data_IF_732893907017
#
_entry.id   IF_732893907017
#
_cell.length_a   1.000
_cell.length_b   1.000
_cell.length_c   1.000
_cell.angle_alpha   90.00
_cell.angle_beta   90.00
_cell.angle_gamma   90.00
#
_symmetry.space_group_name_H-M   'P 1'
#
loop_
_entity.id
_entity.type
_entity.pdbx_description
1 polymer ?
#
# COMPACT_ATOMS: atom_id res chain seq x y z
N UNK A 1 31.89 14.44 -22.96
CA UNK A 1 30.59 15.50 -23.17
C UNK A 1 30.38 16.00 -21.94
N UNK A 2 30.25 17.26 -21.63
CA UNK A 2 29.77 17.76 -20.53
C UNK A 2 28.10 18.01 -19.64
N UNK A 3 27.99 17.77 -18.92
CA UNK A 3 26.96 17.33 -18.47
C UNK A 3 25.80 18.76 -17.90
N UNK A 4 24.67 18.86 -18.51
CA UNK A 4 23.72 20.26 -18.35
C UNK A 4 23.06 19.79 -16.87
N UNK A 5 23.13 20.86 -16.23
CA UNK A 5 22.28 21.06 -15.45
C UNK A 5 21.00 21.65 -15.19
N UNK A 6 20.13 20.12 -14.93
CA UNK A 6 18.86 21.04 -14.71
C UNK A 6 18.73 21.40 -13.79
N UNK A 7 17.82 22.72 -13.73
CA UNK A 7 17.37 23.71 -12.67
C UNK A 7 15.76 23.35 -12.51
N UNK A 8 15.26 23.15 -11.23
CA UNK A 8 13.87 23.01 -11.16
C UNK A 8 12.74 25.30 -11.67
N UNK A 9 12.34 25.10 -11.73
CA UNK A 9 11.62 25.84 -11.90
C UNK A 9 11.29 26.65 -10.87
N UNK A 10 11.34 28.24 -10.86
CA UNK A 10 10.88 29.10 -9.09
C UNK A 10 9.22 29.35 -9.76
N UNK A 11 8.67 28.93 -8.70
CA UNK A 11 7.42 29.35 -8.61
C UNK A 11 7.25 30.54 -8.20
N UNK A 12 6.84 31.67 -8.41
CA UNK A 12 6.50 32.89 -7.45
C UNK A 12 5.08 32.81 -6.31
N UNK A 13 5.76 33.54 -4.94
CA UNK A 13 4.47 33.17 -4.23
C UNK A 13 3.17 34.18 -4.65
N UNK A 14 2.14 33.88 -4.51
CA UNK A 14 0.76 34.01 -4.38
C UNK A 14 0.40 34.82 -3.50
N UNK A 15 -0.92 35.50 -2.76
CA UNK A 15 -0.49 36.32 -2.18
C UNK A 15 -1.95 35.44 -1.07
N UNK A 16 -1.41 36.06 0.52
CA UNK A 16 -2.21 35.54 1.81
C UNK A 16 -4.05 36.17 1.30
N UNK A 17 -4.49 34.79 1.76
CA UNK A 17 -6.21 34.74 1.60
C UNK A 17 -7.07 34.62 3.31
N UNK A 18 -7.39 35.51 3.22
CA UNK A 18 -8.09 35.76 4.72
C UNK A 18 -8.98 34.69 5.12
N UNK A 19 -9.02 33.60 6.34
CA UNK A 19 -9.88 32.96 7.19
C UNK A 19 -11.91 33.71 6.89
N UNK A 20 -12.58 32.58 6.19
CA UNK A 20 -13.89 32.58 6.23
C UNK A 20 -14.09 31.10 6.91
N UNK A 21 -14.90 31.16 7.69
CA UNK A 21 -15.77 30.09 8.74
C UNK A 21 -16.50 29.10 7.53
N UNK A 22 -16.24 27.75 7.87
CA UNK A 22 -16.97 26.59 7.06
C UNK A 22 -18.08 26.29 8.32
N UNK A 23 -19.04 26.09 7.80
CA UNK A 23 -20.32 25.50 8.41
C UNK A 23 -19.76 23.52 8.32
N UNK A 24 -20.79 23.29 9.51
CA UNK A 24 -20.34 21.89 9.25
C UNK A 24 -20.85 21.45 8.53
N UNK A 25 -20.91 20.46 7.27
CA UNK A 25 -21.73 19.61 6.62
C UNK A 25 -21.15 17.94 6.77
N UNK A 26 -21.96 16.88 7.56
CA UNK A 26 -22.05 15.85 7.80
C UNK A 26 -21.98 14.79 6.79
N UNK A 27 -20.92 13.99 6.67
CA UNK A 27 -20.43 12.74 5.60
C UNK A 27 -21.73 11.62 6.25
N UNK A 28 -22.59 11.34 5.37
CA UNK A 28 -23.31 10.10 5.64
C UNK A 28 -22.41 8.75 5.67
N UNK A 29 -21.90 8.47 6.47
CA UNK A 29 -21.10 7.17 6.81
C UNK A 29 -21.82 5.96 5.87
N UNK A 30 -21.46 5.34 4.74
CA UNK A 30 -22.15 4.00 4.47
C UNK A 30 -20.98 2.77 5.84
N UNK A 31 -22.41 2.10 6.58
CA UNK A 31 -21.73 1.32 7.39
C UNK A 31 -21.24 0.17 7.10
N UNK A 32 -20.32 0.00 6.96
CA UNK A 32 -19.85 -1.96 6.48
C UNK A 32 -20.33 -2.77 7.76
N UNK A 33 -20.74 -3.73 7.92
CA UNK A 33 -21.15 -4.04 9.49
C UNK A 33 -19.61 -5.19 9.09
N UNK A 34 -18.81 -4.65 10.07
CA UNK A 34 -17.79 -5.48 10.56
C UNK A 34 -17.17 -4.53 11.86
N UNK A 35 -17.50 -4.68 12.59
CA UNK A 35 -16.98 -4.13 13.92
C UNK A 35 -15.65 -4.08 13.82
N UNK A 36 -15.00 -2.95 13.80
CA UNK A 36 -13.28 -3.07 13.40
C UNK A 36 -12.79 -2.84 14.94
N UNK A 37 -12.35 -3.97 15.72
CA UNK A 37 -11.83 -4.03 17.14
C UNK A 37 -11.00 -3.43 16.97
N UNK A 38 -10.74 -2.10 17.50
CA UNK A 38 -9.76 -1.06 18.01
C UNK A 38 -9.05 -1.59 18.66
N UNK A 39 -7.37 -1.95 18.47
CA UNK A 39 -6.80 -2.17 19.48
C UNK A 39 -5.58 -1.28 19.57
N UNK A 40 -5.98 -0.68 21.04
CA UNK A 40 -4.80 0.59 21.46
C UNK A 40 -3.96 0.54 22.68
N UNK A 41 -3.56 1.49 23.41
CA UNK A 41 -2.71 1.27 24.29
C UNK A 41 -3.62 0.97 25.81
N UNK A 42 -5.00 1.54 25.73
CA UNK A 42 -5.59 0.67 26.98
C UNK A 42 -5.76 -0.51 27.00
N UNK A 43 -6.26 -1.31 25.69
CA UNK A 43 -5.72 -2.94 25.63
C UNK A 43 -4.71 -3.33 25.54
N UNK A 44 -3.38 -2.99 25.45
CA UNK A 44 -2.11 -3.85 25.70
C UNK A 44 -2.33 -3.78 26.82
N UNK A 45 -2.33 -2.24 27.67
CA UNK A 45 -1.89 -2.47 29.45
C UNK A 45 -2.96 -3.34 30.26
N UNK A 46 -4.00 -3.86 29.89
CA UNK A 46 -4.99 -4.82 30.29
C UNK A 46 -4.46 -5.96 30.45
N UNK A 47 -4.44 -6.16 29.12
CA UNK A 47 -3.87 -7.79 29.13
C UNK A 47 -2.44 -7.95 29.57
N UNK A 48 -1.67 -7.12 29.39
CA UNK A 48 -0.24 -7.14 30.04
C UNK A 48 0.07 -7.34 31.64
N UNK A 49 -1.84 -7.52 32.46
CA UNK A 49 -2.07 -7.52 33.92
C UNK A 49 -2.47 -8.99 34.17
N UNK A 50 -2.73 -9.81 33.10
CA UNK A 50 -3.49 -10.97 33.43
C UNK A 50 -2.33 -11.81 33.29
N UNK A 51 -2.55 -12.86 35.11
CA UNK A 51 -1.37 -13.51 35.43
C UNK A 51 -0.41 -14.82 34.10
N UNK A 52 1.02 -14.66 34.23
CA UNK A 52 1.38 -16.05 33.68
C UNK A 52 1.24 -17.35 33.16
N UNK A 53 -0.32 -17.70 33.71
CA UNK A 53 -0.71 -19.11 34.07
C UNK A 53 -1.07 -19.44 32.91
N UNK A 54 -1.59 -18.81 31.70
CA UNK A 54 -2.06 -19.72 30.49
C UNK A 54 -1.55 -19.82 29.33
N UNK A 55 -1.34 -21.11 29.17
CA UNK A 55 -0.39 -21.70 27.83
C UNK A 55 -0.08 -21.09 27.18
N UNK A 56 1.29 -20.39 26.57
CA UNK A 56 1.31 -19.88 25.23
C UNK A 56 1.01 -20.67 24.24
N UNK A 57 -0.38 -20.37 23.55
CA UNK A 57 -0.92 -20.83 22.18
C UNK A 57 -0.73 -20.11 21.18
N UNK A 58 -0.02 -20.87 19.90
CA UNK A 58 0.40 -19.51 18.95
C UNK A 58 -1.25 -19.33 18.38
N UNK A 59 -2.42 -19.47 18.65
CA UNK A 59 -3.21 -19.89 18.10
C UNK A 59 -4.23 -18.26 17.48
N UNK A 60 -3.38 -17.09 18.87
CA UNK A 60 -3.83 -15.70 18.08
C UNK A 60 -2.96 -15.11 17.14
N UNK A 61 -1.72 -15.36 16.91
CA UNK A 61 -0.59 -15.11 15.96
C UNK A 61 -1.52 -15.89 14.26
N UNK A 62 -2.17 -17.16 14.80
CA UNK A 62 -2.37 -18.03 13.22
C UNK A 62 -3.94 -17.01 12.83
N UNK A 63 -5.14 -16.81 14.11
CA UNK A 63 -6.21 -15.61 13.49
C UNK A 63 -5.52 -14.79 13.00
N UNK A 64 -4.32 -13.91 13.19
CA UNK A 64 -3.79 -13.08 12.56
C UNK A 64 -3.40 -12.83 11.32
N UNK A 65 -2.45 -13.92 11.04
CA UNK A 65 -2.12 -13.92 9.48
C UNK A 65 -3.30 -14.71 8.69
N UNK A 66 -4.33 -15.36 9.20
CA UNK A 66 -5.78 -15.86 7.96
C UNK A 66 -6.22 -14.55 8.07
N UNK A 67 -6.79 -13.70 9.00
CA UNK A 67 -7.21 -12.32 8.90
C UNK A 67 -6.33 -11.49 7.48
N UNK A 68 -5.46 -11.43 7.87
CA UNK A 68 -4.27 -10.99 6.80
C UNK A 68 -4.50 -11.33 5.22
N UNK A 69 -4.79 -12.94 5.04
CA UNK A 69 -4.94 -13.75 3.92
C UNK A 69 -6.61 -14.44 3.81
N UNK A 70 -7.12 -13.15 4.40
CA UNK A 70 -8.72 -13.28 3.74
C UNK A 70 -8.93 -12.53 2.73
N UNK A 71 -10.18 -13.19 1.98
CA UNK A 71 -10.65 -12.82 0.68
C UNK A 71 -10.41 -13.76 -0.50
N UNK A 72 -9.68 -14.77 -0.53
CA UNK A 72 -9.62 -15.82 -1.62
C UNK A 72 -11.04 -16.74 -1.92
N UNK A 73 -12.07 -16.68 -0.83
CA UNK A 73 -13.37 -17.27 -1.34
C UNK A 73 -13.88 -16.06 -2.33
N UNK A 74 -13.71 -14.99 -2.43
CA UNK A 74 -14.34 -13.98 -3.32
C UNK A 74 -13.57 -14.04 -4.70
N UNK A 75 -12.41 -14.46 -4.91
CA UNK A 75 -11.71 -14.86 -6.29
C UNK A 75 -12.47 -14.47 -7.59
N UNK A 76 -14.23 -15.42 -7.68
CA UNK A 76 -14.80 -14.95 -8.92
C UNK A 76 -15.30 -13.77 -9.05
N UNK A 77 -15.18 -13.01 -7.92
CA UNK A 77 -15.93 -11.56 -7.86
C UNK A 77 -14.65 -10.17 -8.85
N UNK A 78 -13.08 -10.82 -9.05
CA UNK A 78 -12.35 -9.93 -9.98
C UNK A 78 -12.61 -10.67 -11.24
N UNK A 79 -11.39 -9.59 -11.62
CA UNK A 79 -11.09 -10.19 -12.98
C UNK A 79 -9.71 -9.64 -13.07
N UNK A 80 -8.88 -11.10 -13.55
CA UNK A 80 -7.58 -10.39 -13.54
C UNK A 80 -6.96 -9.16 -14.92
N UNK A 81 -6.39 -8.09 -13.91
CA UNK A 81 -5.47 -6.82 -15.16
C UNK A 81 -4.21 -7.43 -15.61
N UNK A 82 -4.42 -7.90 -16.74
CA UNK A 82 -3.12 -8.33 -17.69
C UNK A 82 -2.47 -7.45 -18.78
N UNK A 83 -0.78 -7.29 -18.20
CA UNK A 83 -0.34 -6.90 -19.33
C UNK A 83 1.13 -7.81 -19.65
N UNK A 84 0.79 -7.47 -21.50
CA UNK A 84 2.10 -8.26 -22.00
C UNK A 84 1.79 -9.54 -21.36
N UNK A 85 0.44 -9.70 -21.05
CA UNK A 85 0.12 -11.75 -20.69
C UNK A 85 0.40 -12.09 -19.47
N UNK A 86 0.84 -10.96 -18.57
CA UNK A 86 1.07 -11.73 -17.42
C UNK A 86 0.54 -10.80 -16.39
N UNK A 87 -0.57 -11.52 -15.07
CA UNK A 87 -1.09 -10.96 -14.40
C UNK A 87 -0.77 -9.86 -13.50
N UNK A 88 -0.68 -8.25 -13.60
CA UNK A 88 -0.40 -7.99 -12.98
C UNK A 88 -1.36 -7.51 -11.83
N UNK A 89 -2.72 -7.66 -11.67
CA UNK A 89 -3.34 -7.02 -10.59
C UNK A 89 -4.83 -7.94 -10.90
N UNK A 90 -5.84 -7.92 -10.16
CA UNK A 90 -7.05 -8.40 -9.73
C UNK A 90 -7.92 -6.80 -9.58
N UNK A 91 -9.18 -6.83 -10.38
CA UNK A 91 -9.83 -5.46 -10.37
C UNK A 91 -11.40 -6.52 -10.25
N UNK A 92 -11.87 -5.34 -9.23
CA UNK A 92 -12.96 -6.16 -8.87
C UNK A 92 -14.35 -6.06 -10.01
N UNK A 93 -15.11 -6.96 -10.58
CA UNK A 93 -15.71 -7.38 -11.73
C UNK A 93 -17.06 -5.52 -11.91
N UNK A 94 -17.39 -5.32 -10.53
CA UNK A 94 -18.41 -3.73 -10.38
C UNK A 94 -17.42 -2.72 -11.21
N UNK A 95 -15.99 -2.72 -10.78
CA UNK A 95 -15.18 -1.51 -11.28
C UNK A 95 -14.49 -1.58 -12.60
N UNK A 96 -14.40 -2.67 -13.02
CA UNK A 96 -14.19 -2.73 -14.39
C UNK A 96 -15.53 -2.15 -15.14
N UNK A 97 -16.12 -2.32 -14.68
CA UNK A 97 -17.47 -1.62 -15.18
C UNK A 97 -17.28 0.54 -15.65
N UNK A 98 -16.37 0.75 -14.63
CA UNK A 98 -16.43 2.22 -14.80
C UNK A 98 -14.69 2.60 -15.46
N UNK A 99 -14.02 1.30 -15.74
CA UNK A 99 -12.85 1.28 -16.48
C UNK A 99 -13.13 1.38 -17.75
N UNK A 100 -13.89 0.44 -18.40
CA UNK A 100 -14.72 0.14 -19.77
C UNK A 100 -15.24 1.39 -20.63
N UNK A 101 -15.56 2.36 -19.47
CA UNK A 101 -15.98 3.58 -20.47
C UNK A 101 -15.16 4.47 -21.02
N UNK A 102 -13.78 3.98 -20.43
CA UNK A 102 -12.42 4.34 -21.43
C UNK A 102 -11.91 3.67 -22.16
N UNK A 103 -12.68 3.32 -23.37
CA UNK A 103 -12.48 2.35 -24.20
C UNK A 103 -10.84 3.08 -25.06
N UNK A 104 -10.08 4.41 -24.74
CA UNK A 104 -8.73 4.75 -25.24
C UNK A 104 -7.66 3.76 -24.12
N UNK A 105 -7.76 3.92 -23.49
CA UNK A 105 -7.30 2.40 -22.06
C UNK A 105 -7.46 1.50 -22.06
N UNK A 106 -8.58 1.37 -21.66
CA UNK A 106 -8.76 0.08 -21.04
C UNK A 106 -9.75 -1.11 -21.89
N UNK A 107 -9.99 -2.23 -22.14
CA UNK A 107 -10.67 -3.39 -22.47
C UNK A 107 -10.81 -4.66 -22.07
N UNK A 108 -12.12 -5.01 -22.31
CA UNK A 108 -12.34 -6.51 -21.30
C UNK A 108 -12.74 -7.18 -22.57
N UNK A 109 -12.11 -8.24 -22.30
CA UNK A 109 -11.45 -9.48 -23.41
C UNK A 109 -12.10 -10.77 -22.93
N UNK A 110 -12.71 -11.74 -23.66
CA UNK A 110 -13.29 -12.77 -23.36
C UNK A 110 -12.15 -13.76 -24.31
N UNK A 111 -11.59 -14.65 -23.95
CA UNK A 111 -10.67 -15.79 -24.63
C UNK A 111 -12.03 -16.89 -25.32
N UNK A 112 -12.39 -16.39 -26.38
CA UNK A 112 -13.36 -17.26 -27.22
C UNK A 112 -13.43 -18.43 -27.42
N UNK A 113 -12.52 -18.96 -26.94
CA UNK A 113 -12.58 -20.50 -27.02
C UNK A 113 -11.47 -20.96 -26.15
N UNK A 114 -12.23 -22.19 -25.29
CA UNK A 114 -11.63 -22.64 -24.14
C UNK A 114 -9.73 -23.08 -23.71
N UNK A 115 -9.38 -22.86 -24.54
CA UNK A 115 -7.89 -23.12 -24.55
C UNK A 115 -7.29 -21.58 -23.47
N UNK A 116 -7.59 -20.76 -23.50
CA UNK A 116 -7.19 -19.23 -22.40
C UNK A 116 -7.78 -20.21 -21.14
N UNK A 117 -6.77 -20.09 -20.30
CA UNK A 117 -6.66 -20.78 -18.94
C UNK A 117 -7.45 -19.88 -18.04
N UNK A 118 -7.80 -18.44 -18.36
CA UNK A 118 -7.56 -16.72 -17.70
C UNK A 118 -9.15 -16.32 -17.78
N UNK A 119 -10.05 -16.80 -19.16
CA UNK A 119 -11.62 -15.98 -18.85
C UNK A 119 -11.19 -14.68 -19.05
N UNK A 120 -12.53 -14.17 -18.87
CA UNK A 120 -12.75 -13.06 -19.04
C UNK A 120 -11.71 -12.09 -18.25
N UNK A 121 -11.05 -11.06 -18.58
CA UNK A 121 -9.49 -10.40 -18.65
C UNK A 121 -9.60 -8.70 -18.65
N UNK A 122 -9.10 -7.79 -17.83
CA UNK A 122 -8.80 -6.60 -18.23
C UNK A 122 -7.35 -5.92 -18.83
N UNK A 123 -7.46 -5.46 -20.02
CA UNK A 123 -6.51 -5.07 -21.03
C UNK A 123 -6.33 -3.78 -20.85
N UNK A 124 -4.67 -2.93 -21.19
CA UNK A 124 -4.40 -2.37 -21.99
C UNK A 124 -5.19 -1.68 -23.36
N UNK A 125 -5.71 -0.91 -23.85
CA UNK A 125 -5.44 -0.68 -25.32
C UNK A 125 -4.37 -0.99 -26.01
N UNK A 126 -3.97 -1.33 -27.04
CA UNK A 126 -2.67 -1.89 -27.84
C UNK A 126 -1.69 -1.21 -28.27
N UNK A 127 -2.66 0.20 -28.42
CA UNK A 127 -1.45 1.54 -28.54
C UNK A 127 -0.90 1.86 -27.42
N UNK A 128 -1.43 1.54 -26.14
CA UNK A 128 -0.57 2.12 -24.86
C UNK A 128 0.54 0.83 -24.53
N UNK A 129 1.67 1.10 -25.24
CA UNK A 129 2.90 0.74 -25.28
C UNK A 129 4.19 0.62 -24.29
N UNK A 130 4.27 2.50 -24.09
CA UNK A 130 5.23 2.47 -23.12
C UNK A 130 5.01 2.47 -21.73
N UNK A 131 5.92 2.83 -21.11
CA UNK A 131 5.95 2.59 -19.73
C UNK A 131 5.00 4.36 -19.22
N UNK A 132 5.36 5.54 -19.99
CA UNK A 132 5.11 6.60 -19.80
C UNK A 132 3.82 7.22 -20.37
N UNK A 133 3.32 5.83 -21.47
CA UNK A 133 2.16 6.14 -21.79
C UNK A 133 1.12 5.65 -21.10
N UNK A 134 1.06 4.34 -20.51
CA UNK A 134 0.63 3.81 -19.75
C UNK A 134 0.25 4.55 -18.32
N UNK A 135 1.26 5.25 -17.93
CA UNK A 135 1.20 5.72 -16.88
C UNK A 135 0.34 7.48 -16.95
N UNK A 136 0.71 8.04 -17.67
CA UNK A 136 -0.52 9.29 -18.03
C UNK A 136 -1.84 9.09 -18.44
N UNK A 137 -2.17 7.60 -19.04
CA UNK A 137 -3.20 7.20 -19.66
C UNK A 137 -4.13 7.22 -18.45
N UNK A 138 -3.59 6.02 -17.75
CA UNK A 138 -3.97 5.66 -16.26
C UNK A 138 -4.33 7.11 -15.21
N UNK A 139 -3.49 7.76 -15.21
CA UNK A 139 -3.77 9.11 -14.14
C UNK A 139 -4.84 9.80 -14.68
N UNK A 140 -5.10 9.86 -16.08
CA UNK A 140 -6.26 11.06 -16.61
C UNK A 140 -7.50 9.76 -15.96
N UNK A 141 -7.60 8.61 -16.55
CA UNK A 141 -8.97 7.70 -16.05
C UNK A 141 -9.23 7.89 -14.14
N UNK A 142 -8.25 7.73 -13.66
CA UNK A 142 -8.08 7.83 -11.97
C UNK A 142 -8.72 9.03 -11.86
N UNK A 143 -7.91 10.27 -12.48
CA UNK A 143 -9.13 11.91 -12.88
C UNK A 143 -10.12 12.19 -12.97
N UNK A 144 -10.76 10.97 -14.25
CA UNK A 144 -11.74 10.98 -14.22
C UNK A 144 -12.72 10.58 -13.30
N UNK A 145 -12.29 9.14 -12.61
CA UNK A 145 -12.96 8.48 -11.78
C UNK A 145 -13.59 9.42 -10.63
N UNK A 146 -12.61 10.12 -10.03
CA UNK A 146 -12.98 11.24 -8.77
C UNK A 146 -12.89 10.30 -7.51
N UNK A 147 -14.00 10.80 -7.10
CA UNK A 147 -14.59 10.35 -5.66
C UNK A 147 -14.94 8.96 -5.62
N UNK A 148 -15.01 7.99 -6.91
CA UNK A 148 -14.76 6.78 -6.83
C UNK A 148 -13.60 6.12 -6.36
N UNK A 149 -12.34 6.64 -6.50
CA UNK A 149 -11.02 6.58 -5.52
C UNK A 149 -10.79 7.82 -4.60
N UNK A 150 -11.42 7.60 -3.51
CA UNK A 150 -11.01 8.69 -2.32
C UNK A 150 -9.64 8.66 -1.94
N UNK A 151 -9.32 9.59 -1.21
CA UNK A 151 -7.75 10.01 -0.54
C UNK A 151 -6.55 9.58 -1.79
N UNK A 152 -6.59 10.36 -2.62
CA UNK A 152 -5.75 10.70 -3.62
C UNK A 152 -4.36 11.05 -2.62
N UNK A 153 -3.20 10.69 -3.11
CA UNK A 153 -2.29 11.21 -1.79
C UNK A 153 -0.49 11.78 -2.78
N UNK A 154 -0.90 12.25 -4.16
CA UNK A 154 0.25 12.49 -5.11
C UNK A 154 1.14 11.54 -5.06
N UNK A 155 1.36 9.98 -4.81
CA UNK A 155 2.39 9.16 -3.98
C UNK A 155 1.90 8.03 -5.31
N UNK A 156 3.06 7.88 -6.12
CA UNK A 156 2.69 6.80 -7.33
C UNK A 156 3.47 5.49 -6.42
N UNK A 157 2.82 4.43 -7.24
CA UNK A 157 3.32 3.10 -7.13
C UNK A 157 3.83 2.26 -8.36
N UNK A 158 4.76 1.56 -7.84
CA UNK A 158 5.58 0.85 -9.30
C UNK A 158 4.16 -0.31 -9.24
N UNK A 159 3.89 -0.48 -10.75
CA UNK A 159 2.69 -1.89 -11.05
C UNK A 159 3.90 -2.89 -11.55
N UNK A 160 3.85 -3.72 -10.49
CA UNK A 160 4.85 -4.82 -11.25
C UNK A 160 4.54 -6.33 -11.06
N UNK A 161 5.30 -7.28 -11.33
CA UNK A 161 5.17 -8.68 -11.02
C UNK A 161 5.56 -8.70 -9.62
N UNK A 162 6.60 -8.52 -9.17
CA UNK A 162 7.55 -8.82 -7.94
C UNK A 162 8.40 -7.49 -7.86
N UNK A 163 8.82 -8.22 -6.90
CA UNK A 163 10.07 -6.73 -6.13
C UNK A 163 10.81 -7.27 -6.75
N UNK A 164 12.13 -5.49 -7.31
CA UNK A 164 12.60 -6.18 -8.02
C UNK A 164 12.66 -5.86 -9.26
N UNK A 165 11.79 -6.46 -9.98
CA UNK A 165 11.21 -6.54 -11.18
C UNK A 165 10.56 -5.20 -11.89
N UNK A 166 11.27 -4.74 -12.75
CA UNK A 166 10.72 -3.57 -13.85
C UNK A 166 9.67 -3.41 -14.00
N UNK A 167 8.91 -2.34 -13.25
CA UNK A 167 7.49 -2.14 -13.26
C UNK A 167 6.62 -2.14 -14.75
N UNK A 168 5.69 -2.26 -15.00
CA UNK A 168 5.03 -1.93 -16.45
C UNK A 168 4.32 -0.42 -16.83
N UNK A 169 3.99 0.09 -15.31
CA UNK A 169 3.58 1.28 -15.18
C UNK A 169 3.25 1.93 -13.95
N UNK A 170 3.22 3.78 -14.01
CA UNK A 170 3.30 3.94 -12.38
C UNK A 170 2.02 4.11 -11.93
N UNK A 171 0.93 3.96 -10.67
CA UNK A 171 -0.28 4.53 -10.09
C UNK A 171 -0.40 4.74 -9.13
N UNK A 172 -1.12 5.82 -8.91
CA UNK A 172 -1.67 6.67 -7.39
C UNK A 172 -1.73 5.64 -6.69
N UNK A 173 -1.43 5.87 -5.81
CA UNK A 173 -1.49 4.89 -4.42
C UNK A 173 -2.86 4.69 -3.76
N UNK A 174 -3.89 6.31 -4.03
CA UNK A 174 -4.98 5.65 -3.46
C UNK A 174 -5.52 4.49 -4.77
N UNK A 175 -5.24 4.42 -5.92
CA UNK A 175 -5.96 3.57 -6.84
C UNK A 175 -5.60 1.59 -6.61
N UNK A 176 -4.16 1.79 -5.77
CA UNK A 176 -3.18 0.22 -5.92
C UNK A 176 -4.91 -0.64 -5.52
N UNK A 177 -5.54 -0.69 -4.37
CA UNK A 177 -6.22 -1.46 -4.10
C UNK A 177 -7.68 -2.00 -5.44
N UNK A 178 -7.80 -0.79 -6.03
CA UNK A 178 -8.79 -1.09 -7.06
C UNK A 178 -8.60 -1.91 -8.17
N UNK A 179 -6.80 -1.64 -8.50
CA UNK A 179 -6.50 -2.28 -9.54
C UNK A 179 -5.94 -3.55 -8.54
N UNK A 180 -5.95 -3.89 -7.49
CA UNK A 180 -5.67 -5.14 -7.18
C UNK A 180 -4.40 -5.78 -6.81
N UNK A 181 -2.72 -4.41 -7.49
CA UNK A 181 -1.65 -4.67 -8.08
C UNK A 181 -0.82 -4.65 -6.63
N UNK A 182 0.22 -5.63 -6.88
CA UNK A 182 1.19 -5.94 -5.42
C UNK A 182 1.81 -4.21 -4.95
N UNK A 183 1.21 -4.37 -3.64
CA UNK A 183 2.05 -2.83 -3.08
C UNK A 183 3.29 -3.29 -1.91
N UNK A 184 3.95 -2.72 -1.88
CA UNK A 184 5.46 -2.93 -1.09
C UNK A 184 5.26 -1.43 -0.53
N UNK A 185 6.02 -1.88 0.97
CA UNK A 185 6.33 -1.07 1.91
C UNK A 185 7.80 -1.47 2.62
N UNK A 186 7.90 -0.52 3.62
CA UNK A 186 8.79 -0.47 4.55
C UNK A 186 8.49 -0.32 5.95
N UNK A 187 9.11 -1.49 6.91
CA UNK A 187 8.62 -1.54 8.28
C UNK A 187 9.78 -1.06 9.23
N UNK A 188 10.30 -0.73 10.55
CA UNK A 188 11.46 -0.45 11.35
C UNK A 188 10.72 -0.79 12.43
N UNK A 189 11.16 -2.10 13.74
CA UNK A 189 11.36 -2.22 14.36
C UNK A 189 12.61 -1.55 14.83
N UNK A 190 12.05 -0.65 16.57
CA UNK A 190 13.07 0.07 16.84
C UNK A 190 12.68 -0.63 18.55
N UNK A 191 14.18 -1.04 19.23
CA UNK A 191 14.16 -1.04 20.70
C UNK A 191 15.35 -0.87 21.22
N UNK A 192 15.78 -0.75 22.43
CA UNK A 192 16.63 0.10 23.76
C UNK A 192 16.54 -1.57 24.31
N UNK A 193 17.94 -1.46 25.06
CA UNK A 193 17.85 -2.05 26.42
C UNK A 193 18.42 -1.85 27.62
N UNK A 194 17.73 -1.84 28.55
CA UNK A 194 17.62 -0.90 29.84
C UNK A 194 17.90 -2.36 30.68
N UNK A 195 19.14 -2.33 31.62
CA UNK A 195 19.29 -3.21 32.94
C UNK A 195 19.07 -4.63 31.81
N UNK A 196 19.69 -5.27 30.77
CA UNK A 196 19.85 -6.02 30.14
C UNK A 196 18.46 -6.85 29.66
N UNK A 197 16.90 -6.21 30.20
CA UNK A 197 15.84 -6.31 29.17
C UNK A 197 15.80 -5.39 27.98
N UNK A 198 15.15 -5.76 26.89
CA UNK A 198 14.67 -5.08 25.45
C UNK A 198 13.15 -4.69 26.10
N UNK A 199 13.20 -3.25 25.13
CA UNK A 199 11.80 -2.59 25.21
C UNK A 199 11.42 -2.47 23.92
N UNK A 200 10.35 -2.43 22.96
CA UNK A 200 10.02 -2.18 21.87
C UNK A 200 9.40 -0.92 22.03
N UNK A 201 9.79 0.36 21.13
CA UNK A 201 9.35 1.20 20.72
C UNK A 201 7.79 1.05 19.87
N UNK A 202 6.73 1.08 20.47
CA UNK A 202 5.71 0.97 19.61
C UNK A 202 4.80 2.59 19.51
N UNK A 203 4.90 2.41 18.27
CA UNK A 203 3.97 3.93 17.98
C UNK A 203 2.24 4.02 18.09
N UNK A 204 1.84 4.91 18.08
CA UNK A 204 0.68 5.17 18.02
C UNK A 204 -0.17 5.85 17.10
N UNK A 205 -0.85 5.50 15.88
CA UNK A 205 -0.99 6.34 14.79
C UNK A 205 -2.09 7.67 15.22
N UNK A 206 -1.47 8.82 14.64
CA UNK A 206 -2.97 9.82 14.65
C UNK A 206 -3.99 9.67 13.92
N UNK A 207 -4.79 10.61 14.89
CA UNK A 207 -6.63 10.20 14.87
C UNK A 207 -6.91 10.61 13.11
N UNK A 208 -5.85 11.83 12.69
CA UNK A 208 -5.83 11.50 11.33
C UNK A 208 -5.93 11.44 10.14
N UNK A 209 -5.05 9.54 10.51
CA UNK A 209 -4.91 9.35 9.15
C UNK A 209 -6.18 8.47 8.65
N UNK A 210 -5.89 8.56 7.39
CA UNK A 210 -7.32 7.80 6.60
C UNK A 210 -7.23 6.24 7.06
N UNK A 211 -6.20 5.55 7.45
CA UNK A 211 -6.18 4.17 7.31
C UNK A 211 -5.65 3.88 9.09
N UNK A 212 -6.52 2.89 9.33
CA UNK A 212 -6.26 2.87 10.72
C UNK A 212 -5.73 3.91 12.28
N UNK A 213 -6.54 4.87 12.48
CA UNK A 213 -6.70 5.84 12.83
C UNK A 213 -6.22 5.37 14.66
N UNK A 214 -5.48 6.13 15.11
CA UNK A 214 -5.56 5.97 16.60
C UNK A 214 -4.82 4.05 17.33
N UNK A 215 -4.57 3.34 15.87
CA UNK A 215 -4.05 2.34 15.99
C UNK A 215 -2.37 2.01 16.25
N UNK A 216 -1.99 0.78 17.41
CA UNK A 216 -0.75 1.02 17.26
C UNK A 216 0.40 0.41 16.06
N UNK A 217 1.21 0.47 15.87
CA UNK A 217 2.45 0.45 14.80
C UNK A 217 3.74 0.31 14.99
N UNK A 218 4.50 -0.15 14.35
CA UNK A 218 5.94 0.06 13.84
C UNK A 218 6.10 1.33 14.51
N UNK A 219 7.06 1.71 15.49
CA UNK A 219 8.26 2.76 15.17
C UNK A 219 8.62 4.06 14.12
N UNK A 220 8.40 3.33 12.49
CA UNK A 220 8.53 3.58 11.55
C UNK A 220 7.42 2.54 10.62
N UNK A 221 6.84 3.13 9.45
CA UNK A 221 6.39 2.02 8.83
C UNK A 221 5.85 3.20 7.66
N UNK A 222 6.16 2.91 6.61
CA UNK A 222 5.73 3.70 4.92
C UNK A 222 5.14 2.80 3.88
N UNK A 223 4.63 3.17 3.21
CA UNK A 223 4.40 2.35 1.40
C UNK A 223 5.94 2.99 1.22
N UNK A 224 6.03 1.83 -0.17
CA UNK A 224 7.06 2.39 -0.81
C UNK A 224 6.86 3.17 -2.40
N UNK A 225 6.84 4.05 -2.54
CA UNK A 225 6.70 4.91 -3.83
C UNK A 225 7.38 3.96 -4.42
N UNK A 226 7.35 4.58 -6.15
CA UNK A 226 8.08 4.57 -7.63
C UNK A 226 9.33 5.46 -7.20
N UNK A 227 10.50 4.62 -7.47
CA UNK A 227 11.71 5.15 -7.87
C UNK A 227 12.38 5.28 -6.77
N UNK A 228 11.77 5.20 -5.86
CA UNK A 228 12.72 4.96 -3.96
C UNK A 228 13.47 3.85 -3.80
N UNK A 229 14.30 3.55 -3.41
CA UNK A 229 15.16 1.88 -2.89
C UNK A 229 14.58 2.10 -1.25
N UNK A 230 14.38 0.49 -0.77
CA UNK A 230 14.03 0.49 0.62
C UNK A 230 14.67 1.34 1.88
N UNK A 231 15.85 1.44 1.40
CA UNK A 231 16.72 2.06 1.73
C UNK A 231 16.69 3.88 2.55
N UNK A 232 16.57 4.38 1.34
CA UNK A 232 16.56 5.42 1.21
C UNK A 232 14.95 5.91 1.86
N UNK A 233 14.02 4.84 1.44
CA UNK A 233 12.15 5.47 2.04
C UNK A 233 12.55 5.09 3.40
N UNK A 234 13.25 4.09 4.19
CA UNK A 234 13.15 3.61 5.56
C UNK A 234 13.83 4.78 6.05
N UNK A 235 14.45 5.31 5.48
CA UNK A 235 15.28 6.56 6.34
C UNK A 235 14.54 8.20 5.70
N UNK A 236 14.17 8.18 5.24
CA UNK A 236 13.00 9.38 5.16
C UNK A 236 11.34 9.41 5.99
N UNK A 237 10.95 8.19 5.75
CA UNK A 237 10.04 7.83 7.41
C UNK A 237 10.43 7.48 8.60
N UNK A 238 11.69 7.13 9.00
CA UNK A 238 12.57 7.93 9.85
C UNK A 238 12.31 9.11 10.41
N UNK A 239 12.32 9.95 9.79
CA UNK A 239 12.51 11.10 10.19
C UNK A 239 11.19 12.18 9.98
N UNK A 240 10.42 11.61 9.12
CA UNK A 240 9.26 12.13 8.86
C UNK A 240 7.70 12.21 9.97
N UNK A 241 8.30 10.35 10.05
CA UNK A 241 7.10 9.92 11.38
C UNK A 241 7.86 9.62 12.55
N UNK A 242 9.04 9.89 12.76
CA UNK A 242 9.98 9.33 14.31
C UNK A 242 10.83 10.94 14.91
N UNK A 243 10.87 11.30 13.75
CA UNK A 243 12.05 12.59 13.88
C UNK A 243 13.51 11.80 13.97
N UNK A 244 13.75 10.57 13.50
CA UNK A 244 14.99 9.65 13.82
C UNK A 244 16.23 10.17 12.75
N UNK A 245 17.35 11.52 12.72
CA UNK A 245 17.51 11.60 11.79
C UNK A 245 18.41 10.79 11.20
N UNK A 246 18.99 10.84 10.06
CA UNK A 246 19.89 9.93 9.06
C UNK A 246 20.92 9.28 10.16
N UNK A 247 21.56 9.97 11.01
CA UNK A 247 23.18 9.66 11.49
C UNK A 247 22.63 8.64 12.35
N UNK A 248 21.02 8.19 12.75
CA UNK A 248 21.06 6.97 13.83
C UNK A 248 20.50 6.16 12.50
N UNK A 249 19.47 6.37 11.35
CA UNK A 249 18.66 5.86 10.50
C UNK A 249 19.15 4.52 9.40
N UNK A 250 20.79 5.35 9.17
CA UNK A 250 21.46 4.26 8.86
C UNK A 250 22.38 3.10 8.80
N UNK A 251 22.26 2.99 10.54
CA UNK A 251 22.78 2.26 10.76
C UNK A 251 21.68 0.85 11.45
N UNK A 252 20.61 0.76 10.73
CA UNK A 252 19.64 -0.52 10.59
C UNK A 252 19.98 -1.72 10.37
N UNK A 253 19.86 -2.63 11.55
CA UNK A 253 20.54 -3.98 11.16
C UNK A 253 19.34 -4.58 9.72
N UNK A 254 20.23 -5.01 9.22
CA UNK A 254 19.28 -5.24 7.74
C UNK A 254 18.83 -6.91 7.95
N UNK A 255 17.39 -6.91 7.90
CA UNK A 255 16.80 -8.44 8.12
C UNK A 255 17.41 -9.08 7.25
N UNK A 256 18.30 -9.09 5.97
CA UNK A 256 18.97 -9.80 5.21
C UNK A 256 20.06 -10.51 5.80
N UNK A 257 20.44 -9.78 6.81
CA UNK A 257 21.53 -9.83 7.86
C UNK A 257 21.64 -11.43 8.83
N UNK A 258 19.87 -11.86 9.48
CA UNK A 258 19.65 -12.37 9.92
C UNK A 258 18.95 -13.71 9.59
N UNK A 259 18.71 -13.73 8.12
CA UNK A 259 17.68 -15.07 7.54
C UNK A 259 16.37 -14.57 7.50
N UNK A 260 16.51 -13.43 7.99
CA UNK A 260 14.38 -12.91 8.55
C UNK A 260 14.14 -13.27 7.38
N UNK A 261 14.55 -12.26 6.29
CA UNK A 261 13.49 -12.38 4.54
C UNK A 261 13.32 -14.07 4.26
N UNK A 262 14.02 -14.86 4.85
CA UNK A 262 14.22 -16.36 4.17
C UNK A 262 12.92 -17.15 4.69
N UNK A 263 13.04 -16.51 6.34
CA UNK A 263 11.54 -16.62 7.32
C UNK A 263 10.52 -16.45 6.72
N UNK A 264 10.43 -15.66 6.23
CA UNK A 264 9.19 -14.47 5.93
C UNK A 264 8.22 -15.36 4.57
N UNK A 265 9.36 -15.82 3.50
CA UNK A 265 9.33 -16.10 2.42
C UNK A 265 8.79 -17.22 2.57
N UNK A 266 9.53 -18.50 3.52
CA UNK A 266 9.00 -19.65 3.97
C UNK A 266 7.72 -19.76 4.40
N UNK A 267 7.32 -18.89 5.36
CA UNK A 267 5.78 -18.71 6.02
C UNK A 267 4.91 -18.23 5.02
N UNK A 268 4.93 -17.72 3.38
CA UNK A 268 4.11 -17.69 2.68
C UNK A 268 3.79 -18.59 2.18
N UNK A 269 2.43 -19.26 2.52
CA UNK A 269 2.07 -20.45 2.22
C UNK A 269 1.09 -19.98 0.60
N UNK A 270 1.88 -20.34 -0.68
CA UNK A 270 0.95 -19.84 -2.07
C UNK A 270 1.37 -19.01 -2.06
N UNK A 271 1.15 -18.86 -3.57
CA UNK A 271 1.57 -17.22 -4.29
C UNK A 271 0.14 -15.98 -3.27
N UNK A 272 1.14 -15.52 -2.62
CA UNK A 272 -0.29 -14.85 -1.89
C UNK A 272 -0.13 -13.15 -3.38
N UNK A 273 -1.39 -13.44 -3.87
CA UNK A 273 -1.55 -12.62 -4.53
C UNK A 273 -2.27 -11.35 -4.35
#
# INVERSE_FOLDING_TARGET
MPSIPFSPPRFSALPQFSLARRLPSTPTRFASTGSSVRFDWADALQFGSIDDEEPLDLSGFFQRVSVCNRGSEKKDEFMPFLIDNQIAGYTHKAFTKHLSKHNDVFHIVKDKNGEGKIGEHLRFNPSLKSYEARTEAVAHVIKCLGNLIPGIRNELYPVTLAFGVPPFFSLERAAAPYFGIKAYGVHMNGYVEIDSEKFLWVAKRSEDKPTFPGMLDHIVAGGLPHGISCKKNIIKECEEEAGIPASISTKYIDPDCEGYLQLLQSLRSSDCT
#
